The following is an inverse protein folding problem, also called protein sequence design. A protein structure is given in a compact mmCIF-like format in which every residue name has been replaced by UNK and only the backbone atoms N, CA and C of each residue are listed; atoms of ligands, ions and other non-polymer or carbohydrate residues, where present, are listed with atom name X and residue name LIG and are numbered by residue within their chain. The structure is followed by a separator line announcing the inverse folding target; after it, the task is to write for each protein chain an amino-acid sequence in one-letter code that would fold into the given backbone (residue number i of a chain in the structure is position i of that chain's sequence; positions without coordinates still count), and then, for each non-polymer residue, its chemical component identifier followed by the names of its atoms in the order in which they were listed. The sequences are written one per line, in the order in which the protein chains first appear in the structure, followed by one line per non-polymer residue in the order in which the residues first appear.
data_IF_019946920768
#
_entry.id   IF_019946920768
#
_cell.length_a   1.000
_cell.length_b   1.000
_cell.length_c   1.000
_cell.angle_alpha   90.00
_cell.angle_beta   90.00
_cell.angle_gamma   90.00
#
_symmetry.space_group_name_H-M   'P 1'
#
loop_
_entity.id
_entity.type
_entity.pdbx_description
1 polymer ?
#
# COMPACT_ATOMS: atom_id res chain seq x y z
N UNK A 1 9.39 -21.14 4.73
CA UNK A 1 8.52 -19.99 5.12
C UNK A 1 7.77 -18.90 3.32
N UNK A 2 6.63 -19.51 3.15
CA UNK A 2 5.86 -18.86 2.40
C UNK A 2 5.11 -17.44 3.01
N UNK A 3 5.37 -16.45 2.82
CA UNK A 3 4.76 -15.25 2.76
C UNK A 3 3.87 -15.06 2.11
N UNK A 4 2.61 -15.31 2.20
CA UNK A 4 1.87 -14.75 0.95
C UNK A 4 0.91 -13.68 1.19
N UNK A 5 1.42 -12.44 0.20
CA UNK A 5 0.77 -11.12 0.89
C UNK A 5 -0.67 -10.96 -0.13
N UNK A 6 -1.56 -11.21 1.06
CA UNK A 6 -2.66 -10.81 0.35
C UNK A 6 -3.21 -9.81 0.17
N UNK A 7 -3.26 -9.00 -0.76
CA UNK A 7 -3.87 -7.53 -0.86
C UNK A 7 -5.22 -7.41 -1.09
N UNK A 8 -6.16 -6.54 -0.54
CA UNK A 8 -7.23 -6.15 0.01
C UNK A 8 -8.06 -6.11 -1.77
N UNK A 9 -9.00 -7.03 -2.38
CA UNK A 9 -9.44 -6.85 -3.73
C UNK A 9 -10.84 -6.98 -2.92
N UNK A 10 -11.72 -5.82 -2.72
CA UNK A 10 -12.62 -5.98 -2.77
C UNK A 10 -13.74 -6.96 -3.88
N UNK A 11 -14.24 -8.02 -3.87
CA UNK A 11 -15.43 -8.59 -4.92
C UNK A 11 -16.25 -7.57 -4.75
N UNK A 12 -16.60 -6.71 -5.80
CA UNK A 12 -18.13 -5.95 -5.86
C UNK A 12 -19.29 -7.01 -6.30
N UNK A 13 -20.46 -7.26 -5.15
CA UNK A 13 -21.32 -7.87 -5.49
C UNK A 13 -22.33 -7.85 -6.62
N UNK A 14 -22.31 -8.40 -7.78
CA UNK A 14 -23.27 -8.44 -8.88
C UNK A 14 -24.73 -8.25 -8.94
N UNK A 15 -24.82 -7.06 -9.52
CA UNK A 15 -25.85 -6.59 -9.31
C UNK A 15 -26.66 -7.42 -10.14
N UNK A 16 -28.33 -7.51 -9.11
CA UNK A 16 -29.53 -8.05 -9.49
C UNK A 16 -30.14 -6.70 -9.86
N UNK A 17 -30.46 -7.16 -11.46
CA UNK A 17 -31.67 -6.00 -11.81
C UNK A 17 -32.87 -5.50 -11.71
N UNK A 18 -32.54 -4.34 -10.70
CA UNK A 18 -34.19 -3.57 -10.61
C UNK A 18 -34.81 -2.78 -12.02
N UNK A 19 -36.47 -2.90 -11.64
CA UNK A 19 -36.97 -2.42 -12.75
C UNK A 19 -37.06 -0.63 -13.15
N UNK A 20 -36.87 -0.34 -14.16
CA UNK A 20 -36.48 1.04 -15.25
C UNK A 20 -37.86 1.87 -14.34
N UNK A 21 -36.99 2.86 -13.54
CA UNK A 21 -37.52 3.98 -13.60
C UNK A 21 -37.71 4.84 -14.68
N UNK A 22 -38.51 5.20 -15.28
CA UNK A 22 -38.46 6.52 -15.95
C UNK A 22 -37.83 7.85 -15.76
N UNK A 23 -37.01 7.96 -16.12
CA UNK A 23 -36.29 9.36 -16.20
C UNK A 23 -36.66 10.60 -16.85
N UNK A 24 -36.90 11.72 -16.38
CA UNK A 24 -37.28 12.57 -17.08
C UNK A 24 -36.08 13.54 -18.21
N UNK A 25 -36.83 14.06 -19.34
CA UNK A 25 -35.55 14.37 -20.03
C UNK A 25 -34.77 15.41 -19.73
N UNK A 26 -33.44 15.07 -20.19
CA UNK A 26 -32.72 16.21 -19.73
C UNK A 26 -33.12 17.76 -20.55
N UNK A 27 -32.81 18.56 -19.69
CA UNK A 27 -32.98 19.93 -20.65
C UNK A 27 -31.90 20.04 -21.81
N UNK A 28 -32.15 20.69 -23.00
CA UNK A 28 -31.29 21.14 -24.18
C UNK A 28 -30.08 21.93 -23.78
N UNK A 29 -28.96 21.46 -24.57
CA UNK A 29 -27.92 22.02 -24.38
C UNK A 29 -27.90 23.87 -24.83
N UNK A 30 -27.31 24.77 -24.53
CA UNK A 30 -27.30 26.04 -24.54
C UNK A 30 -26.30 26.58 -25.76
N UNK A 31 -26.84 27.02 -26.58
CA UNK A 31 -26.05 27.29 -28.01
C UNK A 31 -25.38 28.75 -27.67
N UNK A 32 -23.91 28.64 -27.44
CA UNK A 32 -22.69 29.42 -27.28
C UNK A 32 -23.52 30.94 -28.23
N UNK A 33 -23.37 32.32 -28.56
CA UNK A 33 -23.99 33.13 -29.76
C UNK A 33 -22.08 32.82 -29.79
N UNK A 34 -22.01 33.13 -31.66
CA UNK A 34 -20.38 33.41 -32.10
C UNK A 34 -20.09 35.18 -31.86
N UNK A 35 -18.61 34.98 -31.25
CA UNK A 35 -17.86 36.33 -31.67
C UNK A 35 -17.92 37.57 -29.99
N UNK A 36 -17.04 36.92 -29.40
CA UNK A 36 -16.29 38.10 -28.68
C UNK A 36 -14.99 37.92 -28.67
N UNK A 37 -14.07 38.60 -29.10
CA UNK A 37 -12.95 39.28 -29.83
C UNK A 37 -11.97 38.58 -28.72
N UNK A 38 -10.72 37.41 -29.01
CA UNK A 38 -9.97 37.50 -28.34
C UNK A 38 -8.40 38.07 -27.84
N UNK A 39 -8.29 38.00 -26.73
CA UNK A 39 -7.32 38.73 -26.55
C UNK A 39 -5.99 38.55 -26.89
N UNK A 40 -5.24 38.90 -26.98
CA UNK A 40 -3.73 38.70 -27.51
C UNK A 40 -3.40 37.87 -26.15
N UNK A 41 -2.38 36.53 -26.92
CA UNK A 41 -1.98 36.14 -25.50
C UNK A 41 -0.29 36.32 -25.38
N UNK A 42 -0.26 36.30 -24.37
CA UNK A 42 1.15 36.75 -23.64
C UNK A 42 2.43 36.00 -24.78
N UNK A 43 3.42 36.89 -25.30
CA UNK A 43 4.53 36.75 -25.76
C UNK A 43 5.14 35.42 -24.72
N UNK A 44 5.60 34.30 -25.33
CA UNK A 44 6.31 33.34 -24.56
C UNK A 44 7.84 33.56 -25.32
N UNK A 45 8.70 34.48 -24.38
CA UNK A 45 9.76 34.41 -24.96
C UNK A 45 10.82 33.20 -25.39
N UNK A 46 11.60 32.78 -25.99
CA UNK A 46 12.56 31.65 -26.13
C UNK A 46 13.32 31.32 -25.26
N UNK A 47 14.12 30.44 -25.00
CA UNK A 47 14.77 29.92 -24.14
C UNK A 47 16.03 30.85 -24.16
N UNK A 48 16.56 31.60 -23.69
CA UNK A 48 18.18 31.95 -23.84
C UNK A 48 19.08 30.94 -23.85
N UNK A 49 20.02 30.63 -24.78
CA UNK A 49 20.34 29.88 -25.07
C UNK A 49 22.19 29.64 -23.91
N UNK A 50 22.27 30.69 -23.52
CA UNK A 50 23.02 30.53 -22.41
C UNK A 50 23.01 30.37 -20.76
N UNK A 51 22.64 29.03 -20.65
CA UNK A 51 22.41 28.54 -19.31
C UNK A 51 23.53 28.11 -19.02
N UNK A 52 24.47 28.48 -18.04
CA UNK A 52 25.97 27.31 -17.92
C UNK A 52 25.15 26.22 -17.37
N UNK A 53 26.19 25.29 -17.57
CA UNK A 53 26.24 23.81 -16.90
C UNK A 53 25.83 23.86 -15.70
N UNK A 54 24.95 23.44 -14.71
CA UNK A 54 24.89 23.16 -13.76
C UNK A 54 25.59 22.36 -13.26
N UNK A 55 26.60 22.61 -12.88
CA UNK A 55 28.13 21.65 -11.89
C UNK A 55 27.35 21.16 -11.44
N UNK A 56 27.03 19.72 -11.05
CA UNK A 56 26.46 19.18 -9.88
C UNK A 56 27.35 19.59 -8.59
N UNK A 57 27.20 20.07 -7.66
CA UNK A 57 27.85 20.00 -6.26
C UNK A 57 27.53 18.98 -5.65
N UNK A 58 28.92 18.50 -5.94
CA UNK A 58 29.64 17.47 -4.99
C UNK A 58 28.90 17.46 -3.57
N UNK A 59 28.23 15.94 -3.84
CA UNK A 59 27.41 15.74 -2.36
C UNK A 59 28.15 15.75 -1.41
N UNK A 60 28.54 16.33 -0.17
CA UNK A 60 28.85 16.16 0.76
C UNK A 60 28.14 14.66 1.55
N UNK A 61 28.79 13.67 1.39
CA UNK A 61 28.21 12.79 2.21
C UNK A 61 28.07 12.77 3.51
N UNK A 62 26.65 12.79 3.25
CA UNK A 62 25.68 13.37 5.37
C UNK A 62 25.71 11.64 5.53
N UNK A 63 25.72 10.57 5.17
CA UNK A 63 25.48 9.19 5.43
C UNK A 63 25.83 9.52 7.37
N UNK A 64 26.98 9.68 7.31
CA UNK A 64 27.68 9.58 8.99
C UNK A 64 26.43 10.15 9.87
N UNK A 65 25.93 11.54 10.00
CA UNK A 65 25.02 11.69 10.01
C UNK A 65 23.66 10.98 10.35
N UNK A 66 23.24 10.61 9.51
CA UNK A 66 21.88 9.54 9.26
C UNK A 66 22.14 8.93 10.24
N UNK A 67 23.47 8.22 10.09
CA UNK A 67 23.78 6.71 11.10
C UNK A 67 24.10 6.80 12.29
N UNK A 68 23.93 8.31 12.48
CA UNK A 68 24.24 8.77 14.44
C UNK A 68 22.69 8.93 14.37
N UNK A 69 21.77 9.43 13.75
CA UNK A 69 20.40 9.66 14.24
C UNK A 69 19.55 8.60 14.38
N UNK A 70 20.01 7.33 13.05
CA UNK A 70 19.17 5.81 13.06
C UNK A 70 19.50 5.04 14.36
N UNK A 71 20.85 5.38 14.49
CA UNK A 71 21.15 4.65 15.53
C UNK A 71 20.57 4.66 17.06
N UNK A 72 20.49 6.15 17.24
CA UNK A 72 20.03 6.92 18.40
C UNK A 72 18.69 6.57 18.19
N UNK A 73 17.67 6.28 17.68
CA UNK A 73 16.36 6.10 17.24
C UNK A 73 15.80 4.61 16.91
N UNK A 74 17.21 3.63 17.44
CA UNK A 74 16.89 2.24 17.90
C UNK A 74 16.74 1.55 16.33
N UNK A 75 17.05 1.99 15.00
CA UNK A 75 17.08 1.33 14.20
C UNK A 75 17.90 0.09 13.70
N UNK A 76 17.76 -0.66 13.26
CA UNK A 76 18.30 -2.45 13.13
C UNK A 76 19.73 -2.27 12.61
N UNK A 77 20.65 -2.68 12.53
CA UNK A 77 22.14 -2.75 11.25
C UNK A 77 21.55 -2.73 10.04
N UNK A 78 20.61 -3.98 9.68
CA UNK A 78 20.21 -4.53 8.65
C UNK A 78 19.16 -3.16 8.10
N UNK A 79 18.39 -2.20 8.56
CA UNK A 79 18.05 -0.97 8.22
C UNK A 79 18.63 -0.18 7.75
N UNK A 80 19.92 0.01 9.18
CA UNK A 80 21.01 1.43 8.38
C UNK A 80 21.65 0.93 7.26
N UNK A 81 21.78 -0.54 6.97
CA UNK A 81 22.74 -0.64 6.07
C UNK A 81 21.50 -0.48 4.78
N UNK A 82 20.76 -1.42 4.73
CA UNK A 82 19.86 -0.73 3.86
C UNK A 82 19.77 0.33 3.36
N UNK A 83 19.35 1.57 4.29
CA UNK A 83 19.68 3.01 4.14
C UNK A 83 20.48 3.34 3.81
N UNK A 84 21.72 3.00 3.65
CA UNK A 84 22.80 3.37 3.73
C UNK A 84 23.19 2.87 2.03
N UNK A 85 22.83 1.56 1.77
CA UNK A 85 22.91 1.18 0.49
C UNK A 85 22.07 2.43 -0.79
N UNK A 86 20.58 2.74 -0.40
CA UNK A 86 20.03 3.49 -1.03
C UNK A 86 20.22 5.10 -0.84
N UNK A 87 20.70 5.63 -0.04
CA UNK A 87 21.18 6.32 0.05
C UNK A 87 22.59 6.39 -0.83
N UNK A 88 23.35 5.91 -1.15
CA UNK A 88 24.60 5.56 -2.18
C UNK A 88 24.22 5.38 -3.36
N UNK A 89 22.96 5.02 -3.81
CA UNK A 89 22.63 4.84 -4.77
C UNK A 89 21.81 6.15 -5.16
N UNK A 90 20.98 7.39 -4.01
CA UNK A 90 20.69 8.68 -4.52
C UNK A 90 21.75 9.38 -5.18
N UNK A 91 22.51 9.50 -4.36
CA UNK A 91 23.65 10.15 -4.77
C UNK A 91 24.85 10.11 -5.48
N UNK A 92 24.30 8.81 -6.17
CA UNK A 92 25.47 8.76 -7.09
C UNK A 92 24.85 9.66 -8.53
N UNK A 93 23.38 9.03 -8.33
CA UNK A 93 23.03 10.80 -9.31
C UNK A 93 22.13 9.76 -10.46
N UNK A 94 22.33 8.21 -10.12
CA UNK A 94 21.97 7.14 -10.67
C UNK A 94 19.99 7.33 -11.27
N UNK A 95 19.83 7.57 -12.65
CA UNK A 95 18.56 7.47 -12.46
C UNK A 95 17.97 6.10 -11.78
N UNK A 96 16.75 6.55 -11.25
CA UNK A 96 15.86 5.29 -10.60
C UNK A 96 14.46 5.09 -11.24
N UNK A 97 13.99 5.61 -12.41
CA UNK A 97 12.96 5.93 -13.19
C UNK A 97 13.15 4.64 -14.14
N UNK A 98 12.10 3.83 -14.05
CA UNK A 98 11.71 3.08 -15.25
C UNK A 98 10.92 3.54 -16.05
N UNK A 99 11.76 4.16 -17.38
CA UNK A 99 11.03 4.45 -18.49
C UNK A 99 10.36 2.97 -19.25
N UNK A 100 9.48 3.38 -19.95
CA UNK A 100 8.72 2.92 -21.25
C UNK A 100 9.10 1.87 -21.80
N UNK A 101 10.63 2.59 -22.81
CA UNK A 101 11.66 1.83 -23.48
C UNK A 101 12.26 0.89 -22.84
N UNK A 102 12.63 1.00 -21.38
CA UNK A 102 13.03 -0.28 -20.24
C UNK A 102 11.76 -1.45 -19.72
N UNK A 103 11.04 -1.86 -20.56
CA UNK A 103 9.87 -2.39 -20.16
C UNK A 103 9.47 -3.07 -21.16
N UNK A 104 8.63 -4.13 -21.49
CA UNK A 104 8.03 -4.99 -22.41
C UNK A 104 6.71 -5.53 -21.35
N UNK A 105 5.78 -5.12 -22.72
CA UNK A 105 4.12 -6.06 -21.82
C UNK A 105 4.69 -7.21 -21.71
N UNK A 106 3.79 -7.93 -20.26
CA UNK A 106 3.43 -9.45 -20.18
C UNK A 106 2.51 -10.12 -20.95
N UNK A 107 2.78 -10.37 -22.18
CA UNK A 107 1.54 -10.72 -23.09
C UNK A 107 0.23 -12.16 -22.26
N UNK A 108 1.12 -13.01 -21.43
CA UNK A 108 0.59 -13.69 -20.83
C UNK A 108 0.38 -14.24 -19.35
N UNK A 109 -0.05 -14.45 -18.31
CA UNK A 109 -0.46 -15.13 -17.34
C UNK A 109 -1.03 -16.23 -16.84
N UNK A 110 -0.78 -17.76 -16.31
CA UNK A 110 -1.62 -18.32 -15.92
C UNK A 110 -2.73 -17.66 -15.08
N UNK A 111 -4.08 -18.14 -15.14
CA UNK A 111 -5.43 -17.78 -14.30
C UNK A 111 -5.11 -18.61 -12.87
N UNK A 112 -5.66 -18.13 -12.12
CA UNK A 112 -6.23 -18.92 -11.17
C UNK A 112 -7.12 -19.89 -10.98
N UNK A 113 -7.80 -20.17 -11.96
CA UNK A 113 -8.96 -21.47 -12.48
C UNK A 113 -8.37 -22.48 -13.81
N UNK A 114 -7.15 -22.09 -13.82
CA UNK A 114 -6.37 -22.81 -14.88
C UNK A 114 -5.69 -23.71 -13.40
N UNK A 115 -5.69 -23.58 -12.42
CA UNK A 115 -4.95 -24.37 -11.12
C UNK A 115 -5.69 -25.44 -10.77
N UNK A 116 -5.32 -26.53 -10.37
CA UNK A 116 -6.26 -27.41 -9.67
C UNK A 116 -5.55 -27.61 -8.17
N UNK A 117 -5.32 -26.30 -7.46
CA UNK A 117 -4.96 -26.74 -6.04
C UNK A 117 -5.96 -27.65 -5.13
N UNK A 118 -5.41 -28.90 -4.86
CA UNK A 118 -5.88 -29.38 -3.56
C UNK A 118 -5.42 -29.04 -2.44
N UNK A 119 -6.30 -28.90 -1.66
CA UNK A 119 -6.30 -27.93 0.00
C UNK A 119 -6.00 -29.31 0.83
N UNK A 120 -4.72 -28.66 1.20
CA UNK A 120 -3.58 -29.26 1.98
C UNK A 120 -3.68 -28.78 3.26
N UNK A 121 -4.04 -29.29 4.75
CA UNK A 121 -3.51 -28.95 5.73
C UNK A 121 -2.32 -29.01 6.19
N UNK A 122 -1.39 -29.46 5.50
CA UNK A 122 -0.08 -29.98 6.16
C UNK A 122 1.00 -29.07 5.30
N UNK A 123 0.34 -28.09 3.92
CA UNK A 123 1.10 -27.43 3.54
C UNK A 123 0.72 -25.52 4.27
N UNK A 124 -0.76 -25.69 4.67
CA UNK A 124 -1.35 -24.55 5.05
C UNK A 124 -0.54 -24.24 6.96
N UNK A 125 -0.46 -25.55 7.92
CA UNK A 125 0.28 -25.63 8.92
C UNK A 125 1.58 -24.91 8.53
N UNK A 126 2.15 -24.87 7.50
CA UNK A 126 3.93 -24.65 7.30
C UNK A 126 3.60 -22.99 6.97
N UNK A 127 2.50 -22.60 6.75
CA UNK A 127 2.20 -21.10 6.23
C UNK A 127 2.45 -19.97 7.20
N UNK A 128 2.55 -18.81 7.10
CA UNK A 128 2.07 -17.75 7.67
C UNK A 128 1.39 -16.67 7.36
N UNK A 129 0.33 -15.98 7.56
CA UNK A 129 -0.44 -15.43 7.45
C UNK A 129 -0.22 -13.98 7.92
N UNK A 130 0.70 -13.30 6.97
CA UNK A 130 1.32 -11.69 7.52
C UNK A 130 0.65 -10.57 6.62
N UNK A 131 -0.22 -9.74 7.48
CA UNK A 131 -1.05 -7.72 6.66
C UNK A 131 -0.16 -7.50 7.19
N UNK A 132 -0.12 -6.59 5.95
CA UNK A 132 0.41 -5.27 5.84
C UNK A 132 -0.77 -4.00 6.97
N UNK A 133 0.05 -3.62 8.10
CA UNK A 133 -0.61 -2.44 8.72
C UNK A 133 -0.24 -1.57 9.23
N UNK A 134 0.81 -0.93 8.81
CA UNK A 134 2.09 0.22 8.80
C UNK A 134 1.03 1.25 8.63
N UNK A 135 0.11 1.31 7.45
CA UNK A 135 0.09 2.68 6.41
C UNK A 135 -1.15 3.59 7.40
N UNK A 136 -0.93 4.73 7.41
CA UNK A 136 -2.09 5.39 7.96
C UNK A 136 -2.79 5.90 6.50
N UNK A 137 -4.11 6.26 7.07
CA UNK A 137 -4.93 6.61 6.05
C UNK A 137 -4.88 7.99 6.05
N UNK A 138 -3.73 8.81 5.85
CA UNK A 138 -3.96 10.10 5.71
C UNK A 138 -4.12 10.76 4.27
N UNK A 139 -4.37 10.22 3.48
CA UNK A 139 -5.12 10.22 1.72
C UNK A 139 -6.24 10.48 2.32
N UNK A 140 -7.63 9.42 3.18
CA UNK A 140 -8.21 9.70 3.54
C UNK A 140 -8.70 10.61 4.42
N UNK A 141 -7.67 11.55 5.15
CA UNK A 141 -7.81 12.43 6.39
C UNK A 141 -8.02 11.57 7.60
N UNK A 142 -7.06 10.30 7.82
CA UNK A 142 -7.69 9.59 9.10
C UNK A 142 -6.02 9.46 9.62
N UNK A 143 -5.98 10.04 11.22
CA UNK A 143 -5.24 9.70 11.80
C UNK A 143 -5.01 7.96 13.01
N UNK A 144 -5.63 7.18 12.20
CA UNK A 144 -5.28 5.52 12.86
C UNK A 144 -4.83 4.83 11.77
N UNK A 145 -4.91 3.52 12.15
CA UNK A 145 -4.99 2.46 11.07
C UNK A 145 -5.60 2.23 10.10
N UNK A 146 -5.90 2.40 9.23
CA UNK A 146 -7.33 2.19 7.84
C UNK A 146 -7.84 0.70 8.13
N UNK A 147 -7.27 -0.13 9.07
CA UNK A 147 -7.68 -1.50 8.96
C UNK A 147 -8.98 -1.48 9.94
N UNK A 148 -9.00 -0.41 11.13
CA UNK A 148 -9.63 0.06 12.14
C UNK A 148 -10.79 0.52 10.89
N UNK A 149 -11.18 0.87 9.96
CA UNK A 149 -12.25 1.40 9.24
C UNK A 149 -13.34 -0.10 9.60
N UNK A 150 -14.83 0.73 9.78
CA UNK A 150 -15.69 -0.67 9.51
C UNK A 150 -16.33 -0.12 7.84
N UNK A 151 -16.18 -1.90 7.82
CA UNK A 151 -16.69 -2.29 6.20
C UNK A 151 -18.25 -2.52 5.72
N UNK A 152 -18.22 -3.46 7.00
CA UNK A 152 -19.55 -4.50 6.56
C UNK A 152 -20.12 -4.02 8.34
N UNK A 153 -21.80 -3.84 8.71
CA UNK A 153 -22.11 -3.68 9.54
C UNK A 153 -21.44 -2.77 10.61
N UNK A 154 -21.15 -3.85 11.74
CA UNK A 154 -20.12 -3.33 13.18
C UNK A 154 -18.79 -3.78 12.72
N UNK A 155 -18.14 -4.42 11.14
CA UNK A 155 -16.92 -4.87 11.68
C UNK A 155 -15.95 -4.43 10.52
N UNK A 156 -14.96 -3.90 11.17
CA UNK A 156 -13.06 -3.63 10.39
C UNK A 156 -13.43 -4.23 9.99
N UNK A 157 -12.16 -4.36 9.26
CA UNK A 157 -11.23 -4.51 8.17
C UNK A 157 -10.69 -5.73 9.32
N UNK A 158 -10.01 -5.73 9.99
CA UNK A 158 -9.34 -6.18 11.14
C UNK A 158 -10.28 -7.08 11.39
N UNK A 159 -11.49 -6.65 12.14
CA UNK A 159 -12.39 -8.20 12.38
C UNK A 159 -12.89 -9.00 11.32
N UNK A 160 -12.68 -8.73 9.99
CA UNK A 160 -12.70 -9.75 9.16
C UNK A 160 -11.36 -10.36 9.04
N UNK A 161 -10.53 -9.43 8.52
CA UNK A 161 -9.45 -10.72 8.72
C UNK A 161 -8.93 -11.72 10.23
N UNK A 162 -9.30 -11.44 11.35
CA UNK A 162 -9.46 -12.45 12.39
C UNK A 162 -10.85 -13.66 12.40
N UNK A 163 -11.67 -13.04 11.69
CA UNK A 163 -12.38 -13.89 11.42
C UNK A 163 -11.91 -14.73 10.42
N UNK A 164 -11.42 -14.79 9.47
CA UNK A 164 -10.83 -15.40 8.31
C UNK A 164 -9.92 -16.24 9.26
N UNK A 165 -9.11 -15.81 9.92
CA UNK A 165 -8.15 -16.88 10.20
C UNK A 165 -8.80 -17.86 11.29
N UNK A 166 -9.68 -17.46 12.16
CA UNK A 166 -11.05 -18.53 12.63
C UNK A 166 -11.07 -19.58 11.72
N UNK A 167 -11.82 -18.71 10.85
CA UNK A 167 -12.52 -19.79 10.16
C UNK A 167 -11.69 -20.69 9.02
N UNK A 168 -10.40 -20.68 9.14
CA UNK A 168 -8.97 -21.46 8.62
C UNK A 168 -8.93 -22.18 9.15
N UNK A 169 -8.08 -21.32 10.25
CA UNK A 169 -8.23 -22.59 11.35
C UNK A 169 -8.95 -23.83 11.48
N UNK A 170 -10.18 -23.29 11.86
CA UNK A 170 -11.43 -24.27 12.00
C UNK A 170 -11.59 -25.58 11.11
N UNK A 171 -11.74 -24.79 9.63
CA UNK A 171 -11.98 -25.81 8.83
C UNK A 171 -10.87 -26.51 8.16
N UNK A 172 -9.47 -26.53 8.71
CA UNK A 172 -8.73 -27.65 8.54
C UNK A 172 -7.47 -27.99 9.59
N UNK A 173 -8.54 -27.39 10.68
CA UNK A 173 -7.61 -28.38 12.17
C UNK A 173 -6.25 -27.39 12.54
N UNK A 174 -6.16 -26.72 12.07
CA UNK A 174 -4.25 -26.38 12.02
C UNK A 174 -4.63 -24.74 12.70
N UNK A 175 -3.04 -24.75 13.37
CA UNK A 175 -2.32 -23.77 13.90
C UNK A 175 -1.90 -22.65 13.06
N UNK A 176 -2.47 -22.18 12.11
CA UNK A 176 -1.98 -21.04 10.79
C UNK A 176 -1.78 -20.14 11.51
N UNK A 177 -0.24 -19.62 11.36
CA UNK A 177 0.42 -19.04 12.01
C UNK A 177 -0.16 -17.64 11.34
N UNK A 178 -0.28 -15.83 12.37
CA UNK A 178 -0.62 -14.53 11.84
C UNK A 178 0.15 -13.55 12.43
N UNK A 179 0.70 -12.58 11.68
CA UNK A 179 1.02 -11.94 11.99
C UNK A 179 0.88 -10.23 11.22
N UNK A 180 0.68 -9.18 11.90
CA UNK A 180 0.49 -7.72 11.11
C UNK A 180 1.73 -6.93 11.49
N UNK A 181 2.15 -6.43 10.15
CA UNK A 181 3.14 -5.36 9.89
C UNK A 181 2.59 -4.34 10.80
N UNK A 182 2.91 -3.91 11.75
CA UNK A 182 2.09 -2.74 12.04
C UNK A 182 3.61 -1.67 12.01
N UNK A 183 2.85 0.03 12.47
CA UNK A 183 4.01 0.80 12.36
C UNK A 183 4.11 1.42 14.05
N UNK A 184 4.84 2.55 13.73
CA UNK A 184 5.01 3.31 15.16
C UNK A 184 3.53 3.72 15.24
N UNK A 185 2.95 3.99 14.41
CA UNK A 185 1.63 4.98 14.52
C UNK A 185 0.34 3.97 14.32
N UNK A 186 0.44 2.97 14.16
CA UNK A 186 -0.51 1.66 14.06
C UNK A 186 -0.70 0.80 15.16
N UNK A 187 0.58 0.27 15.76
CA UNK A 187 0.80 -0.46 16.67
C UNK A 187 -0.83 -0.88 18.16
N UNK A 188 -0.44 0.35 18.86
CA UNK A 188 -1.31 0.15 20.00
C UNK A 188 -2.71 0.17 19.74
N UNK A 189 -3.48 1.21 19.24
CA UNK A 189 -4.77 1.23 18.17
C UNK A 189 -4.86 -0.16 17.72
N UNK A 190 -4.52 -1.21 16.87
CA UNK A 190 -4.33 -2.07 16.41
C UNK A 190 -4.38 -3.49 17.12
N UNK A 191 -3.24 -3.55 18.57
CA UNK A 191 -3.31 -4.43 19.44
C UNK A 191 -4.68 -4.24 20.83
N UNK A 192 -4.88 -2.76 20.94
CA UNK A 192 -6.19 -2.37 21.66
C UNK A 192 -7.27 -2.86 20.07
N UNK A 193 -7.96 -2.81 19.27
CA UNK A 193 -8.97 -3.49 19.11
C UNK A 193 -9.13 -5.02 18.87
N UNK A 194 -7.52 -5.75 18.61
CA UNK A 194 -7.62 -7.48 18.41
C UNK A 194 -7.60 -8.04 19.94
N UNK A 195 -7.52 -6.85 21.07
CA UNK A 195 -7.42 -7.96 22.52
C UNK A 195 -8.82 -8.22 22.91
N UNK A 196 -9.64 -7.95 22.42
CA UNK A 196 -11.36 -8.65 21.99
C UNK A 196 -11.57 -10.03 21.67
N UNK A 197 -10.50 -10.36 21.07
CA UNK A 197 -10.55 -11.93 20.02
C UNK A 197 -9.24 -12.64 21.31
N UNK A 198 -9.61 -13.52 21.96
CA UNK A 198 -9.01 -14.48 22.38
C UNK A 198 -7.90 -15.72 21.73
N UNK A 199 -8.24 -16.43 20.99
CA UNK A 199 -8.00 -16.94 19.85
C UNK A 199 -5.96 -16.54 19.44
N UNK A 200 -6.14 -15.15 19.20
CA UNK A 200 -5.34 -14.38 18.54
C UNK A 200 -4.19 -14.69 20.02
N UNK A 201 -2.66 -14.78 19.12
CA UNK A 201 -1.37 -15.07 19.79
C UNK A 201 -1.49 -13.62 20.70
N UNK A 202 -0.07 -13.03 21.50
CA UNK A 202 -0.31 -12.75 22.48
C UNK A 202 0.26 -11.34 21.46
N UNK A 203 0.33 -10.33 22.08
CA UNK A 203 1.13 -8.95 21.15
C UNK A 203 2.61 -9.20 20.86
N UNK A 204 3.60 -10.09 21.92
CA UNK A 204 4.68 -9.71 21.17
C UNK A 204 4.67 -10.98 20.21
N UNK A 205 3.87 -11.88 19.77
CA UNK A 205 3.75 -12.80 18.24
C UNK A 205 2.91 -12.67 17.58
N UNK A 206 2.02 -11.23 17.42
CA UNK A 206 1.19 -10.96 16.78
C UNK A 206 1.33 -9.93 16.37
N UNK A 207 2.77 -9.13 16.23
CA UNK A 207 2.82 -8.33 15.12
C UNK A 207 4.55 -8.39 15.41
N UNK A 208 5.12 -7.66 14.20
CA UNK A 208 5.99 -7.37 13.85
C UNK A 208 6.38 -5.39 13.33
N UNK A 209 6.99 -4.94 13.91
CA UNK A 209 7.07 -3.42 13.67
C UNK A 209 8.16 -3.34 12.62
N UNK A 210 7.71 -2.28 11.58
CA UNK A 210 8.35 -2.26 10.22
C UNK A 210 9.15 -1.29 11.28
N UNK A 211 10.28 -0.63 10.27
CA UNK A 211 11.23 0.39 10.55
C UNK A 211 10.98 1.92 10.67
N UNK A 212 11.20 2.73 10.81
CA UNK A 212 10.91 4.65 10.95
C UNK A 212 11.11 4.85 9.63
N UNK A 213 10.59 5.61 8.96
CA UNK A 213 10.54 6.33 7.22
C UNK A 213 11.25 7.60 8.06
#
# INVERSE_FOLDING_TARGET
VLVMFLGSWALAPREESAPSKELAPAPAPSVRPPNAAAAPAPSVRPPSATAEPIVPAVPHDKFAAYEVKMRREGCSPTAIAAFKYNYGVLVSGANLMIGESAIAPVQSLPTLDELDPAEDAALLAQTVMLKLNGGLGTGMGLDKAKSLLVVKGRSSFLDLIAQQLQAMRERFGTSLAFMLMNSFSTSADTLEHLSKYAFLPAAADLEFVQNKA
#
